data_IF_700667297209
#
_entry.id   IF_700667297209
#
_cell.length_a   1.000
_cell.length_b   1.000
_cell.length_c   1.000
_cell.angle_alpha   90.00
_cell.angle_beta   90.00
_cell.angle_gamma   90.00
#
_symmetry.space_group_name_H-M   'P 1'
#
loop_
_entity.id
_entity.type
_entity.pdbx_description
1 polymer ?
#
# COMPACT_ATOMS: atom_id res chain seq x y z
N UNK A 1 -50.91 7.58 -12.61
CA UNK A 1 -49.72 8.26 -12.77
C UNK A 1 -49.66 9.31 -11.40
N UNK A 2 -49.81 10.40 -11.48
CA UNK A 2 -49.97 11.08 -10.07
C UNK A 2 -49.33 10.52 -9.05
N UNK A 3 -50.35 9.46 -8.50
CA UNK A 3 -50.19 9.10 -7.39
C UNK A 3 -48.72 7.76 -7.36
N UNK A 4 -48.45 7.52 -8.46
CA UNK A 4 -47.19 6.38 -8.51
C UNK A 4 -46.06 7.50 -8.31
N UNK A 5 -46.12 8.81 -9.04
CA UNK A 5 -45.14 9.49 -8.72
C UNK A 5 -44.30 10.50 -7.61
N UNK A 6 -46.20 10.45 -6.92
CA UNK A 6 -45.82 10.81 -5.12
C UNK A 6 -44.88 10.03 -4.47
N UNK A 7 -45.50 9.00 -4.27
CA UNK A 7 -45.02 7.36 -3.90
C UNK A 7 -43.24 7.61 -4.16
N UNK A 8 -43.10 7.64 -5.43
CA UNK A 8 -41.59 7.89 -5.88
C UNK A 8 -40.77 8.83 -5.02
N UNK A 9 -40.93 10.39 -5.18
CA UNK A 9 -40.94 11.45 -4.82
C UNK A 9 -40.81 10.98 -3.16
N UNK A 10 -41.96 10.75 -2.05
CA UNK A 10 -41.56 10.58 -1.16
C UNK A 10 -40.47 9.34 -0.39
N UNK A 11 -40.42 8.19 -1.55
CA UNK A 11 -39.31 7.38 -1.23
C UNK A 11 -37.88 7.86 -1.35
N UNK A 12 -37.91 8.48 -2.06
CA UNK A 12 -36.42 9.16 -2.64
C UNK A 12 -35.53 10.52 -1.43
N UNK A 13 -36.91 11.18 -0.77
CA UNK A 13 -36.85 12.34 -0.25
C UNK A 13 -36.33 11.82 1.29
N UNK A 14 -36.55 10.38 1.94
CA UNK A 14 -36.97 9.62 2.38
C UNK A 14 -35.26 9.00 3.13
N UNK A 15 -34.86 8.55 1.85
CA UNK A 15 -33.63 7.58 1.20
C UNK A 15 -32.54 9.36 1.53
N UNK A 16 -32.65 10.07 0.76
CA UNK A 16 -32.12 11.56 1.16
C UNK A 16 -31.37 11.52 2.56
N UNK A 17 -32.71 12.12 3.53
CA UNK A 17 -32.84 12.06 4.58
C UNK A 17 -31.64 10.98 5.65
N UNK A 18 -32.11 9.79 5.63
CA UNK A 18 -31.33 8.97 5.58
C UNK A 18 -30.12 9.11 5.50
N UNK A 19 -29.25 8.94 4.69
CA UNK A 19 -28.20 9.15 4.23
C UNK A 19 -27.61 10.61 5.08
N UNK A 20 -28.28 11.47 4.98
CA UNK A 20 -27.86 12.94 5.57
C UNK A 20 -27.34 12.26 6.91
N UNK A 21 -28.16 11.63 7.72
CA UNK A 21 -28.21 11.42 8.93
C UNK A 21 -27.21 10.40 9.36
N UNK A 22 -26.88 9.59 8.66
CA UNK A 22 -25.63 8.28 8.57
C UNK A 22 -24.17 9.25 8.35
N UNK A 23 -24.46 10.51 7.24
CA UNK A 23 -22.94 11.09 7.25
C UNK A 23 -22.81 12.07 8.64
N UNK A 24 -23.96 13.08 8.83
CA UNK A 24 -23.89 13.37 10.37
C UNK A 24 -22.77 12.94 11.69
N UNK A 25 -23.24 10.93 11.69
CA UNK A 25 -22.95 10.51 12.69
C UNK A 25 -21.43 10.03 12.22
N UNK A 26 -21.42 9.85 11.11
CA UNK A 26 -19.84 9.14 10.48
C UNK A 26 -18.98 10.67 10.73
N UNK A 27 -19.59 11.87 10.26
CA UNK A 27 -18.70 13.05 11.17
C UNK A 27 -18.43 13.47 12.47
N UNK A 28 -19.28 13.33 13.16
CA UNK A 28 -19.49 13.33 14.82
C UNK A 28 -18.50 12.69 15.25
N UNK A 29 -18.45 10.79 14.72
CA UNK A 29 -17.65 10.41 15.37
C UNK A 29 -16.07 10.67 14.81
N UNK A 30 -16.14 11.44 13.83
CA UNK A 30 -14.59 11.23 13.35
C UNK A 30 -13.86 12.89 14.03
N UNK A 31 -15.25 13.93 14.29
CA UNK A 31 -14.63 14.51 15.42
C UNK A 31 -13.85 14.11 16.67
N UNK A 32 -15.17 13.19 17.08
CA UNK A 32 -14.68 12.76 18.73
C UNK A 32 -13.65 11.71 18.59
N UNK A 33 -13.04 11.45 17.47
CA UNK A 33 -12.15 11.00 17.40
C UNK A 33 -10.60 11.68 17.12
N UNK A 34 -11.14 12.58 16.25
CA UNK A 34 -9.96 13.82 15.85
C UNK A 34 -9.34 14.78 16.74
N UNK A 35 -7.96 14.84 16.82
CA UNK A 35 -6.87 15.65 17.63
C UNK A 35 -7.69 16.83 17.13
N UNK A 36 -8.01 18.10 17.55
CA UNK A 36 -8.60 19.45 17.53
C UNK A 36 -10.17 19.51 16.80
N UNK A 37 -10.88 18.33 17.06
CA UNK A 37 -12.45 17.76 16.07
C UNK A 37 -12.40 18.78 14.62
N UNK A 38 -11.49 18.34 13.93
CA UNK A 38 -11.13 18.56 12.04
C UNK A 38 -11.07 17.52 11.88
N UNK A 39 -11.30 17.25 10.52
CA UNK A 39 -11.21 16.30 9.43
C UNK A 39 -11.05 17.45 7.77
N UNK A 40 -10.24 16.59 7.04
CA UNK A 40 -10.33 17.13 6.03
C UNK A 40 -11.44 15.56 4.89
N UNK A 41 -12.58 16.10 4.00
CA UNK A 41 -13.10 15.53 3.55
C UNK A 41 -13.21 15.58 2.53
N UNK A 42 -12.92 15.09 1.42
CA UNK A 42 -13.31 14.16 -0.19
C UNK A 42 -14.39 14.03 -0.38
N UNK A 43 -15.16 14.30 -1.47
CA UNK A 43 -16.58 13.83 -2.13
C UNK A 43 -15.90 13.21 -3.42
N UNK A 44 -16.34 12.46 -3.82
CA UNK A 44 -15.91 11.77 -5.00
C UNK A 44 -16.50 9.98 -5.03
N UNK A 45 -16.49 10.04 -6.74
CA UNK A 45 -17.21 8.31 -7.07
C UNK A 45 -15.90 8.01 -7.32
N UNK A 46 -15.77 7.27 -6.13
CA UNK A 46 -14.56 6.10 -6.54
C UNK A 46 -14.48 4.60 -7.55
N UNK A 47 -16.15 4.12 -7.75
CA UNK A 47 -16.23 3.10 -8.41
C UNK A 47 -16.92 3.27 -9.61
N UNK A 48 -17.10 4.23 -10.11
CA UNK A 48 -17.68 5.04 -11.39
C UNK A 48 -19.00 4.81 -11.21
N UNK A 49 -19.82 4.73 -10.35
CA UNK A 49 -21.29 4.28 -10.24
C UNK A 49 -21.81 5.24 -10.30
N UNK A 50 -21.43 6.53 -10.62
CA UNK A 50 -21.82 7.83 -10.58
C UNK A 50 -22.59 8.38 -8.96
N UNK A 51 -22.37 8.11 -8.00
CA UNK A 51 -22.68 8.37 -6.63
C UNK A 51 -21.62 8.23 -5.88
N UNK A 52 -22.23 9.59 -5.06
CA UNK A 52 -20.72 10.51 -3.98
C UNK A 52 -20.42 9.19 -3.14
N UNK A 53 -19.22 8.88 -3.47
CA UNK A 53 -18.51 8.13 -2.19
C UNK A 53 -17.55 9.25 -1.30
N UNK A 54 -17.29 8.77 -0.31
CA UNK A 54 -16.45 9.76 1.12
C UNK A 54 -15.01 9.07 1.22
N UNK A 55 -14.22 10.15 1.23
CA UNK A 55 -12.96 10.22 1.88
C UNK A 55 -13.06 11.05 3.08
N UNK A 56 -11.96 10.44 4.30
CA UNK A 56 -12.12 11.53 5.30
C UNK A 56 -10.23 11.19 6.07
N UNK A 57 -9.68 12.46 5.96
CA UNK A 57 -8.43 12.22 6.77
C UNK A 57 -8.91 13.52 7.75
N UNK A 58 -7.88 12.48 9.13
CA UNK A 58 -8.04 13.48 10.47
C UNK A 58 -7.07 12.97 10.80
N UNK A 59 -5.88 14.14 11.96
CA UNK A 59 -5.42 13.98 13.06
C UNK A 59 -5.96 12.48 14.13
N UNK A 60 -5.71 11.47 14.27
CA UNK A 60 -5.98 10.54 15.52
C UNK A 60 -4.71 10.43 16.06
N UNK A 61 -3.20 10.68 16.13
CA UNK A 61 -1.96 10.63 16.36
C UNK A 61 -1.24 10.45 15.20
N UNK A 62 0.35 9.82 15.67
CA UNK A 62 1.26 10.36 14.58
C UNK A 62 1.08 8.92 14.11
N UNK A 63 0.50 8.27 12.74
CA UNK A 63 0.62 9.53 11.56
C UNK A 63 -1.26 9.62 11.79
N UNK A 64 -1.50 10.50 10.42
CA UNK A 64 -2.80 10.71 10.78
C UNK A 64 -3.84 8.95 10.35
N UNK A 65 -5.39 9.70 10.71
CA UNK A 65 -6.14 8.41 10.20
C UNK A 65 -6.86 8.67 8.94
N UNK A 66 -7.25 7.59 7.93
CA UNK A 66 -8.30 7.87 6.55
C UNK A 66 -9.54 6.90 7.20
N UNK A 67 -10.32 7.12 6.96
CA UNK A 67 -11.55 6.39 6.66
C UNK A 67 -12.23 6.81 5.30
N UNK A 68 -12.62 5.48 4.69
CA UNK A 68 -13.60 5.40 3.45
C UNK A 68 -14.66 4.75 3.41
N UNK A 69 -15.79 5.66 2.98
CA UNK A 69 -16.92 4.77 2.68
C UNK A 69 -17.26 4.90 1.63
N UNK A 70 -18.05 3.74 0.95
CA UNK A 70 -18.87 3.39 -0.19
C UNK A 70 -19.92 3.86 0.07
N UNK A 71 -20.76 4.55 -1.35
CA UNK A 71 -22.62 4.51 -0.81
C UNK A 71 -22.72 3.41 -2.02
N UNK A 72 -23.57 2.20 -1.27
CA UNK A 72 -23.84 1.21 -1.53
C UNK A 72 -25.31 1.12 -1.55
N UNK A 73 -26.16 1.31 -2.64
CA UNK A 73 -27.61 1.47 -2.51
C UNK A 73 -28.51 2.57 -1.66
N UNK A 74 -27.59 4.06 -1.36
CA UNK A 74 -27.88 4.56 -0.58
C UNK A 74 -27.24 4.76 1.35
N UNK A 75 -26.75 3.83 1.07
CA UNK A 75 -26.31 3.36 2.73
C UNK A 75 -24.67 3.37 2.59
N UNK A 76 -24.23 4.19 3.03
CA UNK A 76 -22.67 4.79 3.31
C UNK A 76 -21.92 3.52 4.18
N UNK A 77 -21.48 2.73 3.61
CA UNK A 77 -20.30 1.26 4.27
C UNK A 77 -18.99 1.86 4.03
N UNK A 78 -18.55 1.79 5.19
CA UNK A 78 -16.89 1.60 5.62
C UNK A 78 -16.19 0.42 4.74
N UNK A 79 -15.22 0.82 4.30
CA UNK A 79 -14.55 -0.22 3.21
C UNK A 79 -12.75 -0.17 3.89
N UNK A 80 -12.74 0.99 4.03
CA UNK A 80 -11.36 1.21 4.63
C UNK A 80 -11.41 2.18 6.04
N UNK A 81 -10.33 1.55 7.11
CA UNK A 81 -10.51 2.36 8.58
C UNK A 81 -8.52 2.09 9.08
N UNK A 82 -7.52 3.12 8.35
CA UNK A 82 -6.35 2.75 8.66
C UNK A 82 -5.71 3.98 9.21
N UNK A 83 -4.46 3.94 9.54
CA UNK A 83 -3.27 4.95 10.21
C UNK A 83 -2.49 4.74 8.63
N UNK A 84 -2.19 6.41 8.31
CA UNK A 84 -1.61 6.73 7.50
C UNK A 84 -0.66 8.15 7.44
N UNK A 85 0.51 7.71 6.86
CA UNK A 85 1.38 9.09 6.47
C UNK A 85 0.40 9.71 5.24
N UNK A 86 0.29 9.24 4.39
CA UNK A 86 -0.19 10.25 2.77
C UNK A 86 -1.21 8.87 2.15
N UNK A 87 -1.85 9.18 1.59
CA UNK A 87 -2.64 8.44 0.47
C UNK A 87 -2.57 9.49 -1.00
N UNK A 88 -2.53 8.60 -1.86
CA UNK A 88 -2.95 8.91 -3.29
C UNK A 88 -3.82 7.94 -3.69
N UNK A 89 -4.57 9.08 -4.85
CA UNK A 89 -5.32 8.61 -5.84
C UNK A 89 -5.21 9.01 -7.15
N UNK A 90 -5.31 7.50 -7.35
CA UNK A 90 -4.77 7.55 -8.91
C UNK A 90 -6.36 7.06 -10.13
N UNK A 91 -5.94 7.43 -11.24
CA UNK A 91 -7.00 7.16 -12.04
C UNK A 91 -6.27 5.87 -13.13
N UNK A 92 -6.45 4.88 -12.68
CA UNK A 92 -5.79 2.90 -14.12
C UNK A 92 -7.34 2.68 -14.75
N UNK A 93 -7.44 2.83 -16.11
CA UNK A 93 -8.04 1.74 -16.47
C UNK A 93 -9.59 2.80 -16.45
N UNK A 94 -9.96 4.06 -16.17
CA UNK A 94 -11.40 4.80 -15.96
C UNK A 94 -11.74 4.04 -14.51
N UNK A 95 -10.69 3.19 -13.74
CA UNK A 95 -10.83 2.83 -12.45
C UNK A 95 -10.64 3.60 -10.98
N UNK A 96 -10.74 4.55 -10.45
CA UNK A 96 -10.05 4.66 -9.29
C UNK A 96 -8.98 3.52 -8.34
N UNK A 97 -8.11 4.18 -8.25
CA UNK A 97 -6.78 3.43 -7.17
C UNK A 97 -6.65 4.29 -6.27
N UNK A 98 -7.00 4.14 -4.75
CA UNK A 98 -6.56 4.62 -3.70
C UNK A 98 -5.40 3.93 -3.39
N UNK A 99 -3.86 4.35 -3.10
CA UNK A 99 -2.84 3.94 -2.17
C UNK A 99 -2.39 4.63 -1.30
N UNK A 100 -2.15 3.93 0.04
CA UNK A 100 -2.18 4.39 0.81
C UNK A 100 -0.41 3.81 1.40
N UNK A 101 0.84 5.07 2.04
CA UNK A 101 1.95 4.57 2.85
C UNK A 101 1.43 4.74 4.23
N UNK A 102 1.56 3.24 4.06
CA UNK A 102 1.22 3.38 6.26
C UNK A 102 2.51 3.16 6.47
N UNK A 103 2.26 4.02 7.86
CA UNK A 103 3.65 4.27 8.83
C UNK A 103 3.24 3.36 10.02
N UNK A 104 4.57 2.47 10.60
CA UNK A 104 4.15 1.95 11.57
C UNK A 104 5.26 2.82 12.42
N UNK A 105 4.77 2.37 14.07
CA UNK A 105 5.00 3.38 14.92
C UNK A 105 5.99 4.13 15.35
N UNK A 106 6.03 5.50 15.60
CA UNK A 106 6.81 6.01 15.76
C UNK A 106 7.55 7.31 14.71
N UNK A 107 7.34 6.81 13.60
CA UNK A 107 8.09 7.13 12.29
C UNK A 107 9.37 6.69 12.22
N UNK A 108 9.88 5.94 12.92
CA UNK A 108 11.30 5.33 12.98
C UNK A 108 11.63 3.94 12.32
N UNK A 109 10.61 3.38 11.99
CA UNK A 109 10.60 2.82 10.33
C UNK A 109 11.35 2.69 9.73
N UNK A 110 12.46 1.89 9.00
CA UNK A 110 13.43 1.93 8.20
C UNK A 110 12.55 1.26 6.95
N UNK A 111 11.52 0.89 7.22
CA UNK A 111 10.25 0.36 6.22
C UNK A 111 9.11 0.99 6.64
N UNK A 112 8.36 1.23 4.82
CA UNK A 112 7.29 1.22 4.68
C UNK A 112 6.17 0.28 4.39
N UNK A 113 5.02 -0.01 5.04
CA UNK A 113 3.71 -0.15 4.34
C UNK A 113 3.04 0.22 3.29
N UNK A 114 3.44 -0.10 2.03
CA UNK A 114 2.39 0.37 0.67
C UNK A 114 0.89 -0.89 0.51
N UNK A 115 -0.17 0.33 0.90
CA UNK A 115 -1.21 -0.46 0.30
C UNK A 115 -2.29 -0.21 -0.66
N UNK A 116 -2.49 -0.88 -1.86
CA UNK A 116 -3.29 -0.35 -2.52
C UNK A 116 -5.23 -0.79 -2.90
N UNK A 117 -5.77 -0.11 -3.27
CA UNK A 117 -7.29 -0.43 -3.24
C UNK A 117 -7.46 -0.14 -5.06
N UNK A 118 -8.73 -0.76 -4.96
CA UNK A 118 -9.42 -0.72 -6.13
C UNK A 118 -10.87 -1.02 -5.69
N UNK A 119 -11.73 0.33 -6.34
CA UNK A 119 -13.51 0.21 -5.81
C UNK A 119 -13.91 -0.87 -7.08
N UNK A 120 -14.84 -1.58 -6.42
CA UNK A 120 -15.91 -2.25 -7.05
C UNK A 120 -17.56 -1.96 -6.27
N UNK A 121 -18.42 -1.81 -7.36
CA UNK A 121 -19.64 -1.60 -6.59
C UNK A 121 -20.26 -2.04 -5.28
N UNK A 122 -19.45 -2.98 -4.81
CA UNK A 122 -19.78 -3.17 -3.51
C UNK A 122 -18.27 -3.01 -2.31
N UNK A 123 -17.54 -3.42 -2.57
CA UNK A 123 -16.37 -3.03 -2.09
C UNK A 123 -14.96 -2.28 -2.35
N UNK A 124 -14.04 -2.06 -1.31
CA UNK A 124 -12.58 -1.99 -1.83
C UNK A 124 -12.15 -3.17 -2.03
N UNK A 125 -11.35 -3.82 -2.99
CA UNK A 125 -10.50 -4.68 -2.92
C UNK A 125 -8.55 -3.99 -3.12
N UNK A 126 -8.03 -4.82 -2.36
CA UNK A 126 -6.49 -4.83 -1.91
C UNK A 126 -6.33 -5.39 -3.08
N UNK A 127 -5.25 -4.41 -4.32
CA UNK A 127 -4.67 -5.10 -4.81
C UNK A 127 -2.84 -4.97 -4.99
N UNK A 128 -2.71 -4.23 -3.70
CA UNK A 128 -1.22 -4.18 -3.31
C UNK A 128 -1.23 -4.14 -1.95
N UNK A 129 -0.13 -5.23 -1.16
CA UNK A 129 0.00 -5.21 0.22
C UNK A 129 1.58 -5.48 0.32
N UNK A 130 2.50 -4.55 0.45
CA UNK A 130 3.43 -4.35 0.21
C UNK A 130 4.42 -3.86 1.13
N UNK A 131 5.43 -4.21 1.56
CA UNK A 131 6.96 -3.57 2.03
C UNK A 131 7.37 -3.30 1.26
N UNK A 132 8.19 -1.96 1.73
CA UNK A 132 9.82 -1.51 1.12
C UNK A 132 10.52 -0.80 2.16
N UNK A 133 12.05 -0.79 1.73
CA UNK A 133 12.19 0.19 2.38
C UNK A 133 12.10 1.63 2.50
N UNK A 134 12.37 2.31 3.58
CA UNK A 134 11.79 3.60 3.73
C UNK A 134 13.09 4.48 3.19
N UNK A 135 12.70 5.45 2.21
CA UNK A 135 13.70 6.42 1.65
C UNK A 135 14.48 7.56 2.96
N UNK A 136 13.80 7.70 3.86
CA UNK A 136 14.76 8.60 4.60
C UNK A 136 16.03 7.69 5.71
N UNK A 137 15.80 6.37 5.24
CA UNK A 137 17.22 5.62 5.64
C UNK A 137 18.18 5.30 4.86
N UNK A 138 17.92 5.79 3.59
CA UNK A 138 18.61 5.01 2.12
C UNK A 138 19.14 6.42 1.17
N UNK A 139 18.45 7.59 1.94
CA UNK A 139 19.25 8.60 0.83
C UNK A 139 18.58 8.74 -0.59
N UNK A 140 19.25 8.63 -1.42
CA UNK A 140 19.14 8.71 -3.01
C UNK A 140 19.37 7.29 -3.20
N UNK A 141 19.53 6.11 -2.67
CA UNK A 141 19.33 4.73 -3.19
C UNK A 141 18.11 4.72 -3.90
N UNK A 142 17.82 3.91 -5.37
CA UNK A 142 17.15 3.47 -5.80
C UNK A 142 16.15 2.50 -5.33
N UNK A 143 15.05 2.60 -4.48
CA UNK A 143 14.32 1.58 -3.95
C UNK A 143 13.41 1.04 -4.86
N UNK A 144 12.61 1.18 -5.75
CA UNK A 144 11.85 0.92 -6.51
C UNK A 144 12.16 1.52 -8.39
N UNK A 145 11.54 0.40 -9.47
CA UNK A 145 11.73 0.83 -10.09
C UNK A 145 10.80 1.97 -10.95
N UNK A 146 11.21 2.79 -11.69
CA UNK A 146 10.57 3.75 -12.58
C UNK A 146 9.32 3.23 -13.13
N UNK A 147 9.58 2.36 -13.61
CA UNK A 147 8.13 1.65 -14.53
C UNK A 147 8.22 -0.28 -13.81
N UNK A 148 7.24 -0.75 -13.67
CA UNK A 148 6.73 -1.81 -13.37
C UNK A 148 6.38 -2.29 -15.18
N UNK A 149 6.07 -3.40 -14.70
CA UNK A 149 5.68 -4.53 -15.82
C UNK A 149 4.18 -4.46 -15.70
N UNK A 150 3.57 -4.56 -17.19
CA UNK A 150 1.93 -4.66 -16.91
C UNK A 150 1.79 -5.94 -16.23
N UNK A 151 2.88 -6.85 -16.45
CA UNK A 151 2.28 -8.20 -15.62
C UNK A 151 3.64 -8.84 -15.21
N UNK A 152 2.80 -9.10 -13.90
CA UNK A 152 4.10 -9.86 -12.68
C UNK A 152 4.59 -11.28 -14.20
N UNK A 153 6.07 -11.20 -14.08
CA UNK A 153 6.24 -12.53 -14.05
C UNK A 153 6.65 -13.86 -12.94
N UNK A 154 6.38 -14.78 -13.34
CA UNK A 154 6.73 -16.13 -12.18
C UNK A 154 8.26 -16.61 -12.06
N UNK A 155 8.82 -16.94 -11.04
CA UNK A 155 10.06 -17.31 -11.55
C UNK A 155 10.62 -17.95 -10.16
N UNK A 156 11.81 -18.65 -9.84
CA UNK A 156 11.85 -19.61 -9.17
C UNK A 156 13.27 -19.03 -8.85
N UNK A 157 13.79 -18.97 -7.29
CA UNK A 157 15.43 -18.68 -7.30
C UNK A 157 16.16 -20.73 -7.06
N UNK A 158 17.12 -20.38 -7.47
CA UNK A 158 17.93 -21.53 -7.65
C UNK A 158 19.17 -21.18 -6.39
N UNK A 159 19.49 -20.83 -5.88
CA UNK A 159 20.57 -20.90 -4.98
C UNK A 159 19.85 -20.48 -3.52
N UNK A 160 20.29 -21.46 -2.49
CA UNK A 160 20.15 -20.64 -1.20
C UNK A 160 20.68 -19.52 -0.66
N UNK A 161 20.24 -18.81 0.33
CA UNK A 161 20.44 -17.50 1.17
C UNK A 161 20.80 -16.25 -0.04
N UNK A 162 19.76 -16.36 -0.93
CA UNK A 162 19.79 -15.14 -1.90
C UNK A 162 19.45 -14.36 -1.38
N UNK A 163 20.42 -13.69 -1.44
CA UNK A 163 20.49 -11.38 -1.22
C UNK A 163 19.04 -11.04 -1.69
N UNK A 164 18.03 -10.27 -1.39
CA UNK A 164 17.49 -9.73 -1.29
C UNK A 164 17.25 -7.92 -0.66
N UNK A 165 18.08 -7.17 -1.60
CA UNK A 165 18.49 -6.09 -1.44
C UNK A 165 17.42 -4.56 -1.99
N UNK A 166 17.56 -3.42 -0.65
CA UNK A 166 16.72 -2.25 -1.39
C UNK A 166 16.93 -1.49 -2.27
N UNK A 167 18.43 -1.74 -2.85
CA UNK A 167 18.92 -1.22 -4.48
C UNK A 167 19.66 -2.23 -4.83
N UNK A 168 19.48 -1.82 -5.90
CA UNK A 168 20.41 -2.85 -7.73
C UNK A 168 22.23 -2.60 -6.84
N UNK A 169 22.34 -2.53 -6.22
CA UNK A 169 23.79 -2.59 -6.07
C UNK A 169 24.37 -3.20 -4.82
N UNK A 170 25.92 -3.96 -5.21
CA UNK A 170 26.21 -4.94 -4.47
C UNK A 170 27.55 -3.86 -3.36
N UNK A 171 27.65 -2.98 -3.58
CA UNK A 171 28.51 -1.92 -2.51
C UNK A 171 28.50 -1.36 -1.59
N UNK A 172 29.29 -1.66 -1.04
CA UNK A 172 28.94 -1.44 0.83
C UNK A 172 28.47 -0.02 0.63
N UNK A 173 27.35 0.46 1.55
CA UNK A 173 26.87 1.75 1.96
C UNK A 173 27.84 2.71 2.66
N UNK A 174 27.83 3.96 2.57
CA UNK A 174 28.33 5.06 2.59
C UNK A 174 28.26 6.05 3.42
N UNK A 175 28.62 6.58 4.62
CA UNK A 175 28.39 8.31 5.01
C UNK A 175 26.83 7.79 5.60
N UNK A 176 25.96 8.68 5.51
CA UNK A 176 24.41 9.11 6.06
C UNK A 176 24.14 7.44 5.61
N UNK A 177 23.51 7.01 4.56
CA UNK A 177 23.01 5.83 4.89
C UNK A 177 23.21 4.29 5.50
N UNK A 178 24.59 4.26 5.76
CA UNK A 178 25.57 3.52 6.55
C UNK A 178 24.83 4.02 7.71
N UNK A 179 25.14 4.93 8.15
CA UNK A 179 24.81 5.80 9.50
C UNK A 179 23.23 5.02 10.12
N UNK A 180 22.60 5.41 9.27
CA UNK A 180 21.13 5.51 9.60
C UNK A 180 20.24 4.14 8.86
N UNK A 181 20.98 3.21 7.97
CA UNK A 181 20.54 1.95 7.55
C UNK A 181 21.32 0.74 8.14
N UNK A 182 20.68 0.52 9.72
CA UNK A 182 21.41 -0.40 10.75
C UNK A 182 20.54 -1.70 10.90
N UNK A 183 19.18 -1.58 10.11
CA UNK A 183 18.22 -2.98 10.15
C UNK A 183 18.71 -4.04 9.10
N UNK A 184 19.65 -4.02 8.02
CA UNK A 184 20.04 -4.89 7.45
C UNK A 184 20.32 -6.10 8.10
N UNK A 185 21.02 -7.19 6.78
CA UNK A 185 20.84 -8.50 7.43
C UNK A 185 22.50 -8.89 7.31
N UNK A 186 23.09 -7.66 7.14
CA UNK A 186 24.71 -7.75 7.15
C UNK A 186 25.17 -6.40 7.45
N UNK A 187 25.72 -5.94 8.24
CA UNK A 187 26.37 -4.63 8.44
C UNK A 187 27.12 -3.75 7.06
N UNK A 188 26.67 -2.42 6.93
CA UNK A 188 27.41 -1.98 6.05
C UNK A 188 26.79 -2.03 4.59
N UNK A 189 25.50 -3.12 4.36
CA UNK A 189 24.74 -3.88 3.35
C UNK A 189 23.69 -3.41 2.72
N UNK A 190 23.68 -3.42 1.29
CA UNK A 190 22.01 -2.87 1.96
C UNK A 190 20.84 -4.21 1.16
N UNK A 191 21.74 -5.37 2.30
CA UNK A 191 20.87 -6.71 2.50
C UNK A 191 19.56 -6.53 3.31
N UNK A 192 18.36 -6.67 2.80
CA UNK A 192 17.32 -6.60 3.83
C UNK A 192 16.97 -7.78 4.01
N UNK A 193 16.40 -8.82 3.16
CA UNK A 193 16.17 -10.26 3.48
C UNK A 193 17.15 -11.26 2.64
N UNK A 194 17.35 -12.46 3.16
CA UNK A 194 18.04 -13.34 2.32
C UNK A 194 16.66 -14.93 2.29
N UNK A 195 16.55 -14.71 1.00
CA UNK A 195 15.27 -15.58 0.22
C UNK A 195 16.46 -17.16 0.14
N UNK A 196 15.17 -18.15 0.82
CA UNK A 196 14.74 -19.59 0.11
C UNK A 196 15.78 -20.52 -1.30
N UNK A 197 16.20 -21.10 -1.40
CA UNK A 197 16.41 -21.74 -2.48
C UNK A 197 14.68 -23.09 -2.85
N UNK A 198 14.68 -22.38 -4.07
CA UNK A 198 13.00 -23.16 -4.66
C UNK A 198 12.05 -22.27 -4.48
N UNK A 199 12.15 -20.81 -4.10
CA UNK A 199 11.07 -20.05 -3.27
C UNK A 199 10.42 -19.69 -4.71
N UNK A 200 9.21 -19.69 -5.00
CA UNK A 200 8.67 -18.77 -6.20
C UNK A 200 8.60 -17.28 -5.70
N UNK A 201 9.10 -16.70 -6.71
CA UNK A 201 8.49 -15.19 -6.69
C UNK A 201 8.07 -14.39 -7.78
N UNK A 202 7.66 -12.98 -7.75
CA UNK A 202 7.28 -12.54 -8.52
C UNK A 202 7.98 -11.45 -9.15
N UNK A 203 8.68 -11.25 -10.73
CA UNK A 203 9.12 -10.13 -11.32
C UNK A 203 7.99 -9.26 -11.24
N UNK A 204 8.30 -8.01 -10.88
CA UNK A 204 7.92 -6.73 -11.21
C UNK A 204 8.18 -5.87 -11.92
N UNK A 205 9.92 -5.93 -12.62
CA UNK A 205 10.26 -4.77 -13.37
C UNK A 205 11.86 -5.69 -13.62
N UNK A 206 12.42 -4.73 -14.50
CA UNK A 206 13.78 -5.20 -14.75
C UNK A 206 15.05 -4.30 -15.06
N UNK A 207 16.10 -4.25 -14.76
CA UNK A 207 16.28 -3.12 -14.84
C UNK A 207 18.03 -3.48 -15.44
N UNK A 208 18.73 -2.96 -16.69
CA UNK A 208 19.97 -3.72 -17.00
C UNK A 208 21.26 -2.80 -16.57
N UNK A 209 22.17 -2.73 -16.09
CA UNK A 209 22.91 -1.95 -15.77
C UNK A 209 24.64 -2.68 -16.24
N UNK A 210 24.79 -2.01 -17.14
CA UNK A 210 25.89 -2.54 -17.51
C UNK A 210 25.65 -3.72 -18.00
N UNK A 211 26.56 -4.53 -17.14
CA UNK A 211 26.85 -6.14 -17.13
C UNK A 211 26.25 -6.81 -16.28
N UNK A 212 25.29 -5.86 -15.09
CA UNK A 212 24.69 -7.08 -14.40
C UNK A 212 22.75 -6.68 -14.97
N UNK A 213 22.56 -7.72 -14.77
CA UNK A 213 20.40 -7.47 -14.56
C UNK A 213 20.13 -7.72 -13.70
N UNK A 214 19.47 -6.68 -13.06
CA UNK A 214 18.76 -6.58 -11.96
C UNK A 214 17.03 -6.77 -11.85
N UNK A 215 16.48 -7.62 -11.14
CA UNK A 215 14.90 -7.52 -11.35
C UNK A 215 14.36 -7.17 -9.70
N UNK A 216 13.76 -6.06 -9.68
CA UNK A 216 12.86 -6.01 -8.81
C UNK A 216 11.58 -7.29 -8.65
N UNK A 217 11.35 -7.26 -7.48
CA UNK A 217 10.60 -8.66 -7.29
C UNK A 217 9.61 -8.30 -6.22
N UNK A 218 9.05 -9.05 -6.01
CA UNK A 218 7.79 -9.40 -5.02
C UNK A 218 8.05 -10.76 -4.38
N UNK A 219 8.00 -11.03 -3.10
CA UNK A 219 7.96 -12.37 -2.00
C UNK A 219 7.33 -11.79 -0.81
N UNK A 220 6.81 -13.59 -0.70
CA UNK A 220 6.10 -13.82 0.60
C UNK A 220 6.94 -13.94 1.58
N UNK A 221 6.50 -13.75 3.08
CA UNK A 221 7.25 -13.88 3.98
C UNK A 221 8.09 -15.33 4.38
N UNK A 222 7.01 -16.36 3.85
CA UNK A 222 7.08 -17.69 4.14
C UNK A 222 8.24 -18.30 3.32
N UNK A 223 8.66 -17.47 2.46
CA UNK A 223 9.49 -17.91 1.63
C UNK A 223 10.89 -16.86 2.10
N UNK A 224 11.35 -16.36 2.98
CA UNK A 224 12.46 -15.76 3.66
C UNK A 224 13.05 -16.68 4.53
N UNK A 225 14.70 -16.33 4.69
CA UNK A 225 15.24 -17.33 5.45
C UNK A 225 15.11 -16.33 7.26
N UNK A 226 15.08 -17.14 8.35
CA UNK A 226 14.92 -16.36 9.56
C UNK A 226 13.74 -15.71 10.04
N UNK A 227 14.10 -15.02 10.97
CA UNK A 227 12.78 -14.60 11.41
C UNK A 227 13.27 -12.86 12.07
N UNK A 228 14.70 -12.69 11.10
CA UNK A 228 14.70 -11.39 11.18
C UNK A 228 14.57 -10.61 9.99
N UNK A 229 13.30 -10.00 9.59
CA UNK A 229 13.15 -9.77 8.11
C UNK A 229 11.62 -8.58 8.46
N UNK A 230 11.58 -7.74 7.79
CA UNK A 230 10.50 -6.71 8.14
C UNK A 230 9.44 -7.35 7.85
N UNK A 231 8.42 -8.06 7.22
CA UNK A 231 7.57 -9.06 7.35
C UNK A 231 6.95 -9.59 8.22
N UNK A 232 8.15 -10.06 8.96
CA UNK A 232 7.79 -11.01 10.29
C UNK A 232 7.73 -10.18 11.71
N UNK A 233 7.62 -8.98 11.30
CA UNK A 233 7.68 -8.29 13.22
C UNK A 233 6.39 -7.23 12.82
N UNK A 234 6.61 -6.17 12.04
CA UNK A 234 5.65 -5.06 11.71
C UNK A 234 4.91 -5.16 10.48
N UNK A 235 5.14 -6.07 9.47
CA UNK A 235 4.06 -6.17 8.77
C UNK A 235 4.06 -8.10 7.83
N UNK A 236 3.42 -8.25 8.99
CA UNK A 236 2.88 -9.43 8.94
C UNK A 236 1.83 -9.71 7.91
N UNK A 237 2.05 -10.67 6.92
CA UNK A 237 1.09 -10.75 6.08
C UNK A 237 0.68 -9.98 4.71
N UNK A 238 1.86 -9.10 4.51
CA UNK A 238 3.01 -8.62 3.67
C UNK A 238 3.53 -9.24 2.63
N UNK A 239 3.73 -8.41 1.95
CA UNK A 239 4.61 -9.42 1.02
C UNK A 239 6.07 -8.58 0.53
N UNK A 240 7.03 -8.74 1.14
CA UNK A 240 8.74 -7.89 0.96
C UNK A 240 8.78 -7.92 -0.60
N UNK A 241 8.99 -6.37 -0.82
CA UNK A 241 9.89 -5.74 -2.25
C UNK A 241 11.14 -5.27 -2.25
N UNK A 242 11.90 -6.01 -3.18
CA UNK A 242 13.33 -5.83 -2.80
C UNK A 242 13.73 -6.18 -4.63
N UNK A 243 15.18 -5.84 -4.68
CA UNK A 243 16.26 -6.33 -6.14
C UNK A 243 16.88 -7.40 -5.50
N UNK A 244 16.98 -8.63 -6.60
CA UNK A 244 17.85 -9.25 -6.76
C UNK A 244 18.58 -9.29 -8.21
N UNK A 245 19.86 -9.83 -8.44
CA UNK A 245 20.41 -10.09 -9.49
C UNK A 245 19.67 -11.26 -10.20
N UNK A 246 19.56 -10.79 -11.78
CA UNK A 246 18.88 -12.45 -12.27
C UNK A 246 19.65 -13.73 -12.77
N UNK A 247 20.94 -13.43 -12.20
CA UNK A 247 22.32 -14.83 -12.22
C UNK A 247 21.22 -15.99 -11.25
N UNK A 248 20.14 -15.93 -10.29
CA UNK A 248 20.11 -17.22 -9.56
C UNK A 248 18.51 -17.26 -9.81
N UNK A 249 17.98 -16.79 -10.67
CA UNK A 249 16.74 -17.03 -11.26
C UNK A 249 16.02 -17.49 -12.49
N UNK A 250 15.48 -18.15 -12.41
CA UNK A 250 14.79 -18.98 -13.61
C UNK A 250 13.74 -18.51 -13.72
N UNK A 251 13.22 -18.03 -14.73
CA UNK A 251 11.96 -17.66 -15.05
C UNK A 251 10.97 -19.14 -15.77
N UNK A 252 10.08 -19.27 -15.18
CA UNK A 252 8.58 -20.07 -15.90
C UNK A 252 7.56 -19.73 -16.88
#
# INVERSE_FOLDING_TARGET
MKKLLTILLLFAYIQSQAQTNQLKKIENSIRDNGIGNKFEKQIIDLNNDQVDDYIYLYQCGEPKCIKVYLNIKGILTEQISEQCWSYELSSVNNKKKLTLTLGHCCGESPYVSIRSFEFSNSQAVIKDNYVLTNIEYTGSSMLSPDFYNSQSETAVINTSDYNLRFSPSTDLLQGEEKETFTYGTSEGTNIIAQIKMGSIINILSQLIQKDKTWLFIEVDSASLIGKNHPVDFNFKDQKLRGWVSSKYVTRK
#
